data_IF_133960971618
#
_entry.id   IF_133960971618
#
_cell.length_a   1.000
_cell.length_b   1.000
_cell.length_c   1.000
_cell.angle_alpha   90.00
_cell.angle_beta   90.00
_cell.angle_gamma   90.00
#
_symmetry.space_group_name_H-M   'P 1'
#
loop_
_entity.id
_entity.type
_entity.pdbx_description
1 polymer ?
#
# COMPACT_ATOMS: atom_id res chain seq x y z
N UNK A 1 -9.68 13.42 0.87
CA UNK A 1 -9.48 12.42 0.53
C UNK A 1 -9.48 11.63 2.22
N UNK A 2 -8.57 10.66 2.15
CA UNK A 2 -8.44 9.95 3.46
C UNK A 2 -7.22 10.68 4.92
N UNK A 3 -6.43 11.77 4.04
CA UNK A 3 -5.80 12.52 5.47
C UNK A 3 -7.07 13.26 6.14
N UNK A 4 -7.52 13.58 5.80
CA UNK A 4 -8.93 14.73 6.93
C UNK A 4 -8.96 14.22 7.68
N UNK A 5 -9.68 12.59 8.02
CA UNK A 5 -10.46 11.75 9.02
C UNK A 5 -8.79 11.73 10.40
N UNK A 6 -7.84 11.36 9.76
CA UNK A 6 -6.75 11.34 9.76
C UNK A 6 -6.16 13.06 11.07
N UNK A 7 -6.17 13.97 10.17
CA UNK A 7 -5.71 15.27 10.58
C UNK A 7 -7.00 15.70 11.74
N UNK A 8 -8.40 15.18 11.39
CA UNK A 8 -9.49 15.58 12.39
C UNK A 8 -9.58 14.96 13.93
N UNK A 9 -9.75 13.99 13.64
CA UNK A 9 -10.12 12.92 14.28
C UNK A 9 -8.89 12.45 15.37
N UNK A 10 -7.90 12.70 14.67
CA UNK A 10 -6.51 11.89 14.81
C UNK A 10 -5.67 12.69 15.80
N UNK A 11 -5.29 13.86 15.45
CA UNK A 11 -4.39 14.69 15.41
C UNK A 11 -4.76 16.11 16.07
N UNK A 12 -5.58 16.79 15.55
CA UNK A 12 -6.42 17.93 15.99
C UNK A 12 -7.01 17.85 17.41
N UNK A 13 -8.03 16.54 17.02
CA UNK A 13 -8.91 16.61 18.37
C UNK A 13 -7.97 16.01 19.72
N UNK A 14 -6.84 15.64 19.88
CA UNK A 14 -6.34 14.97 20.78
C UNK A 14 -4.93 16.08 20.99
N UNK A 15 -4.85 16.86 20.35
CA UNK A 15 -3.53 17.87 20.23
C UNK A 15 -2.35 16.96 20.01
N UNK A 16 -2.36 15.60 18.89
CA UNK A 16 -0.93 15.51 18.94
C UNK A 16 -0.30 15.48 17.71
N UNK A 17 1.17 15.32 17.59
CA UNK A 17 1.76 15.65 16.20
C UNK A 17 1.90 14.06 15.34
N UNK A 18 2.43 14.84 13.95
CA UNK A 18 2.08 13.50 13.02
C UNK A 18 3.46 12.30 13.66
N UNK A 19 4.52 12.67 14.46
CA UNK A 19 5.14 11.35 15.12
C UNK A 19 3.93 10.26 15.80
N UNK A 20 2.75 10.79 16.30
CA UNK A 20 1.61 9.81 17.27
C UNK A 20 1.07 8.82 16.02
N UNK A 21 1.32 9.52 14.22
CA UNK A 21 0.64 8.43 13.59
C UNK A 21 2.14 7.43 12.69
N UNK A 22 3.20 7.63 13.29
CA UNK A 22 4.19 6.89 12.88
C UNK A 22 5.11 7.62 11.98
N UNK A 23 5.07 8.83 11.62
CA UNK A 23 6.34 9.78 11.29
C UNK A 23 7.35 10.12 12.01
N UNK A 24 8.27 8.56 12.29
CA UNK A 24 9.54 8.71 13.33
C UNK A 24 10.51 8.29 12.60
N UNK A 25 11.70 8.72 13.04
CA UNK A 25 13.05 7.87 12.60
C UNK A 25 13.25 6.46 12.63
N UNK A 26 13.57 5.77 11.94
CA UNK A 26 14.06 4.54 12.02
C UNK A 26 15.00 4.33 11.78
N UNK A 27 15.83 2.72 11.68
CA UNK A 27 16.87 2.27 11.65
C UNK A 27 16.60 2.10 10.12
N UNK A 28 17.66 2.67 8.85
CA UNK A 28 18.02 2.67 8.04
C UNK A 28 17.92 0.85 7.08
N UNK A 29 19.39 -0.04 7.82
CA UNK A 29 19.43 -1.13 7.40
C UNK A 29 18.22 -1.87 8.09
N UNK A 30 17.55 -2.35 8.62
CA UNK A 30 16.67 -2.71 9.79
C UNK A 30 15.15 -2.14 8.62
N UNK A 31 14.88 -0.99 8.14
CA UNK A 31 13.82 -0.62 6.92
C UNK A 31 14.31 -1.09 5.85
N UNK A 32 15.53 -1.21 5.31
CA UNK A 32 15.75 -1.92 4.08
C UNK A 32 15.20 -2.91 4.32
N UNK A 33 16.25 -3.86 4.61
CA UNK A 33 15.85 -5.51 5.22
C UNK A 33 14.62 -6.16 4.87
N UNK A 34 13.79 -5.67 6.03
CA UNK A 34 12.28 -5.30 6.22
C UNK A 34 11.33 -5.39 4.95
N UNK A 35 11.82 -4.10 4.41
CA UNK A 35 11.23 -4.15 2.99
C UNK A 35 11.42 -4.24 2.31
N UNK A 36 12.42 -4.58 1.63
CA UNK A 36 12.91 -5.57 0.87
C UNK A 36 12.36 -7.18 0.74
N UNK A 37 11.93 -7.69 2.09
CA UNK A 37 11.18 -9.08 2.64
C UNK A 37 10.03 -8.91 2.17
N UNK A 38 9.37 -7.46 2.90
CA UNK A 38 8.45 -7.32 2.59
C UNK A 38 7.82 -7.10 0.76
N UNK A 39 8.40 -6.66 -0.03
CA UNK A 39 8.00 -6.68 -1.19
C UNK A 39 8.78 -8.20 -1.88
N UNK A 40 9.21 -8.90 -1.30
CA UNK A 40 9.69 -10.22 -2.11
C UNK A 40 8.16 -11.21 -1.56
N UNK A 41 7.92 -10.87 -0.59
CA UNK A 41 6.40 -11.82 0.05
C UNK A 41 5.47 -11.28 -1.15
N UNK A 42 5.53 -9.84 -1.06
CA UNK A 42 4.06 -9.30 -1.84
C UNK A 42 4.04 -9.67 -3.35
N UNK A 43 5.36 -10.03 -4.13
CA UNK A 43 5.50 -10.11 -5.27
C UNK A 43 5.28 -11.37 -5.41
N UNK A 44 5.69 -12.64 -4.91
CA UNK A 44 5.75 -13.76 -4.72
C UNK A 44 4.27 -14.22 -4.44
N UNK A 45 3.69 -13.64 -3.90
CA UNK A 45 1.87 -13.69 -3.66
C UNK A 45 1.20 -13.60 -4.45
N UNK A 46 1.99 -12.50 -5.11
CA UNK A 46 1.05 -11.78 -6.16
C UNK A 46 0.99 -12.47 -7.61
N UNK A 47 2.29 -13.20 -7.77
CA UNK A 47 2.78 -14.28 -9.00
C UNK A 47 1.89 -15.57 -8.75
N UNK A 48 1.79 -15.79 -7.42
CA UNK A 48 1.06 -17.00 -7.14
C UNK A 48 -0.50 -16.95 -7.05
N UNK A 49 -1.02 -15.52 -6.94
CA UNK A 49 -2.33 -15.58 -6.94
C UNK A 49 -2.50 -15.40 -8.51
N UNK A 50 -1.98 -14.75 -9.47
CA UNK A 50 -1.99 -14.60 -10.83
C UNK A 50 -1.60 -15.96 -11.99
N UNK A 51 -1.20 -17.08 -11.20
CA UNK A 51 -0.99 -18.31 -11.86
C UNK A 51 -2.79 -18.69 -11.67
N UNK A 52 -2.96 -18.44 -10.41
CA UNK A 52 -4.44 -19.39 -9.93
C UNK A 52 -5.62 -18.68 -10.43
N UNK A 53 -5.36 -17.57 -11.23
CA UNK A 53 -6.55 -16.96 -11.42
C UNK A 53 -6.35 -17.08 -12.92
N UNK A 54 -5.11 -17.29 -13.67
CA UNK A 54 -4.92 -18.07 -15.01
C UNK A 54 -5.81 -19.06 -15.21
N UNK A 55 -5.82 -19.68 -14.30
CA UNK A 55 -6.85 -21.49 -14.77
C UNK A 55 -8.48 -21.14 -15.13
N UNK A 56 -8.70 -19.59 -14.30
CA UNK A 56 -9.68 -19.63 -14.98
C UNK A 56 -10.04 -18.71 -15.79
N UNK A 57 -9.46 -18.59 -16.25
CA UNK A 57 -9.02 -16.85 -17.10
C UNK A 57 -9.78 -15.50 -16.68
N UNK A 58 -8.84 -15.65 -15.35
CA UNK A 58 -9.55 -14.49 -14.55
C UNK A 58 -7.99 -13.72 -14.54
N UNK A 59 -8.22 -12.10 -14.21
CA UNK A 59 -6.85 -11.04 -13.97
C UNK A 59 -7.06 -10.39 -12.77
N UNK A 60 -5.85 -10.19 -11.89
CA UNK A 60 -5.56 -9.80 -10.32
C UNK A 60 -6.32 -8.16 -10.67
N UNK A 61 -5.53 -7.54 -11.46
CA UNK A 61 -5.97 -5.86 -11.32
C UNK A 61 -6.32 -5.37 -13.33
N UNK A 62 -7.29 -4.44 -13.23
CA UNK A 62 -7.31 -4.11 -14.62
C UNK A 62 -5.96 -3.02 -14.85
N UNK A 63 -6.09 -2.41 -15.47
CA UNK A 63 -4.91 -1.43 -16.46
C UNK A 63 -5.91 0.01 -15.86
N UNK A 64 -4.99 0.19 -14.99
CA UNK A 64 -5.41 1.57 -14.15
C UNK A 64 -4.93 3.05 -15.31
N UNK A 65 -3.79 2.64 -15.91
CA UNK A 65 -3.23 4.06 -16.58
C UNK A 65 -3.26 4.52 -17.32
N UNK A 66 -4.77 3.98 -17.99
CA UNK A 66 -5.65 5.14 -19.18
C UNK A 66 -6.26 6.03 -18.26
N UNK A 67 -6.66 6.06 -17.13
CA UNK A 67 -7.26 6.74 -15.90
C UNK A 67 -6.52 8.24 -15.97
N UNK A 68 -5.17 7.85 -16.29
CA UNK A 68 -4.21 9.56 -15.97
C UNK A 68 -3.58 9.60 -17.49
N UNK A 69 -4.64 9.58 -18.46
CA UNK A 69 -4.56 9.84 -19.66
C UNK A 69 -2.92 9.32 -20.65
N UNK A 70 -3.16 9.43 -21.97
CA UNK A 70 -2.02 9.15 -22.89
C UNK A 70 -0.91 9.24 -23.21
N UNK A 71 -0.29 8.66 -22.68
CA UNK A 71 1.26 8.50 -23.28
C UNK A 71 2.39 9.56 -22.31
N UNK A 72 3.42 9.92 -22.53
CA UNK A 72 4.50 10.53 -20.97
C UNK A 72 3.57 11.17 -19.71
N UNK A 73 2.84 12.26 -20.42
CA UNK A 73 2.11 13.03 -19.56
C UNK A 73 1.21 11.86 -18.52
N UNK A 74 0.57 11.09 -18.90
CA UNK A 74 -0.32 10.16 -18.00
C UNK A 74 0.19 9.01 -17.35
N UNK A 75 1.46 8.81 -17.78
CA UNK A 75 2.55 8.14 -16.98
C UNK A 75 2.89 9.02 -15.82
N UNK A 76 3.57 10.22 -15.93
CA UNK A 76 3.92 11.40 -14.78
C UNK A 76 2.83 11.45 -14.07
N UNK A 77 1.41 11.79 -14.58
CA UNK A 77 0.03 11.89 -13.91
C UNK A 77 0.40 10.71 -12.56
N UNK A 78 0.02 9.46 -13.30
CA UNK A 78 0.21 7.80 -12.78
C UNK A 78 1.46 7.91 -11.42
N UNK A 79 2.39 7.83 -11.96
CA UNK A 79 3.25 8.31 -11.28
C UNK A 79 3.38 9.26 -9.77
N UNK A 80 2.98 10.58 -9.88
CA UNK A 80 2.66 11.25 -8.87
C UNK A 80 1.61 10.65 -8.17
N UNK A 81 0.08 10.72 -8.70
CA UNK A 81 -0.48 10.54 -7.96
C UNK A 81 -0.96 9.35 -7.31
N UNK A 82 -1.32 8.14 -8.18
CA UNK A 82 -0.82 6.27 -7.70
C UNK A 82 0.22 6.26 -7.26
N UNK A 83 1.41 6.81 -7.85
CA UNK A 83 2.85 5.76 -7.47
C UNK A 83 2.83 6.60 -5.91
N UNK A 84 3.07 7.75 -5.73
CA UNK A 84 3.45 8.63 -4.85
C UNK A 84 2.25 9.31 -3.81
N UNK A 85 1.56 10.05 -4.44
CA UNK A 85 0.36 10.55 -3.67
C UNK A 85 -0.50 9.71 -2.68
N UNK A 86 -0.99 8.78 -3.46
CA UNK A 86 -2.05 7.47 -3.49
C UNK A 86 -1.10 6.91 -1.97
N UNK A 87 -0.53 6.16 -2.24
CA UNK A 87 0.27 5.23 -1.03
C UNK A 87 0.77 5.93 -0.03
N UNK A 88 1.01 7.01 -0.17
CA UNK A 88 1.13 8.32 0.96
C UNK A 88 0.01 8.54 2.01
N UNK A 89 -1.01 8.60 1.12
CA UNK A 89 -2.65 9.21 2.06
C UNK A 89 -3.24 7.30 2.70
N UNK A 90 -2.97 6.69 1.46
CA UNK A 90 -3.17 5.14 2.31
C UNK A 90 -2.43 5.00 3.67
N UNK A 91 -1.25 5.15 3.55
CA UNK A 91 -0.49 4.46 4.68
C UNK A 91 -0.60 5.10 5.57
N UNK A 92 -0.64 6.47 5.85
CA UNK A 92 -1.22 7.20 6.88
C UNK A 92 -2.37 7.35 7.64
N UNK A 93 -3.16 6.60 6.86
CA UNK A 93 -4.74 6.25 7.23
C UNK A 93 -4.78 4.98 7.63
N UNK A 94 -4.06 4.47 6.90
CA UNK A 94 -4.82 2.61 7.18
C UNK A 94 -3.33 2.19 8.50
N UNK A 95 -2.67 2.60 8.41
CA UNK A 95 -1.38 2.01 9.51
C UNK A 95 -1.09 3.40 10.43
N UNK A 96 -0.74 4.07 10.51
CA UNK A 96 -0.54 5.16 11.29
C UNK A 96 -2.02 6.10 11.80
N UNK A 97 -3.49 5.83 11.67
CA UNK A 97 -4.50 5.86 12.59
C UNK A 97 -5.34 4.84 12.76
N UNK A 98 -5.60 3.65 11.70
CA UNK A 98 -6.78 3.25 12.34
C UNK A 98 -5.82 1.32 12.54
N UNK A 99 -4.99 1.26 11.93
CA UNK A 99 -3.98 -0.17 12.36
C UNK A 99 -3.48 0.47 13.89
N UNK A 100 -2.80 1.23 13.84
CA UNK A 100 -2.51 1.87 15.46
C UNK A 100 -3.80 1.95 16.34
N UNK A 101 -4.91 2.57 15.90
CA UNK A 101 -6.09 2.80 16.95
C UNK A 101 -6.34 1.27 17.37
N UNK A 102 -6.62 0.35 16.25
CA UNK A 102 -6.65 -1.36 16.56
C UNK A 102 -5.40 -1.64 17.64
N UNK A 103 -4.51 -1.24 17.59
CA UNK A 103 -3.38 -1.93 18.13
C UNK A 103 -3.70 -1.48 19.77
N UNK A 104 -4.35 -0.44 20.15
CA UNK A 104 -4.93 -0.05 21.87
C UNK A 104 -5.83 -1.21 21.85
N UNK A 105 -6.99 -1.95 20.94
CA UNK A 105 -7.99 -3.02 21.92
C UNK A 105 -7.78 -4.30 21.42
N UNK A 106 -7.05 -4.67 20.18
CA UNK A 106 -6.84 -5.90 19.81
C UNK A 106 -5.33 -6.19 19.50
N UNK A 107 -5.06 -7.81 19.84
CA UNK A 107 -4.15 -8.42 20.18
C UNK A 107 -3.04 -8.14 18.71
N UNK A 108 -1.69 -8.11 18.30
CA UNK A 108 -1.60 -7.99 17.05
C UNK A 108 -1.95 -8.60 15.61
N UNK A 109 -2.10 -10.21 16.10
CA UNK A 109 -2.72 -11.24 15.22
C UNK A 109 -3.99 -10.77 14.65
N UNK A 110 -5.19 -10.11 15.62
CA UNK A 110 -6.28 -9.72 15.40
C UNK A 110 -6.21 -8.03 14.57
N UNK A 111 -5.19 -7.12 14.48
CA UNK A 111 -5.02 -5.80 14.58
C UNK A 111 -4.27 -6.10 13.14
N UNK A 112 -3.71 -6.61 12.46
CA UNK A 112 -2.88 -6.79 11.50
C UNK A 112 -3.78 -7.64 9.90
N UNK A 113 -4.82 -8.56 10.90
CA UNK A 113 -5.59 -9.56 9.59
C UNK A 113 -6.65 -8.43 9.89
N UNK A 114 -7.24 -7.66 10.77
CA UNK A 114 -8.10 -6.70 10.59
C UNK A 114 -7.85 -5.58 9.55
N UNK A 115 -6.89 -5.11 9.74
CA UNK A 115 -6.40 -3.83 8.74
C UNK A 115 -5.92 -4.08 7.20
N UNK A 116 -5.11 -5.37 7.02
CA UNK A 116 -5.17 -6.13 5.78
C UNK A 116 -6.67 -6.25 5.33
N UNK A 117 -7.52 -6.67 6.00
CA UNK A 117 -8.87 -7.18 5.42
C UNK A 117 -9.49 -6.09 4.81
N UNK A 118 -9.89 -4.83 6.05
CA UNK A 118 -10.44 -3.38 5.26
C UNK A 118 -9.55 -2.98 3.94
N UNK A 119 -8.36 -2.84 4.28
CA UNK A 119 -7.51 -2.56 3.11
C UNK A 119 -7.88 -3.17 1.68
N UNK A 120 -8.03 -4.21 1.90
CA UNK A 120 -8.42 -5.15 1.09
C UNK A 120 -10.06 -4.74 0.20
N UNK A 121 -10.82 -5.05 1.00
CA UNK A 121 -12.03 -4.56 1.09
C UNK A 121 -12.41 -3.11 0.69
N UNK A 122 -11.89 -2.24 0.29
CA UNK A 122 -11.98 -1.10 -0.42
C UNK A 122 -11.74 -0.83 -1.51
N UNK A 123 -10.62 -1.65 -2.20
CA UNK A 123 -10.33 -2.12 -3.28
C UNK A 123 -11.38 -2.73 -4.76
N UNK A 124 -11.52 -2.11 -5.90
CA UNK A 124 -12.82 -2.20 -6.67
C UNK A 124 -13.17 -4.03 -6.78
N UNK A 125 -12.01 -4.27 -7.41
CA UNK A 125 -11.34 -5.57 -8.00
C UNK A 125 -11.73 -7.18 -7.19
N UNK A 126 -12.18 -7.75 -6.55
CA UNK A 126 -12.50 -8.75 -5.74
C UNK A 126 -11.88 -9.47 -6.11
N UNK A 127 -11.49 -10.48 -7.50
CA UNK A 127 -9.90 -11.05 -7.43
C UNK A 127 -8.76 -10.43 -7.37
N UNK A 128 -7.98 -9.36 -7.01
CA UNK A 128 -7.14 -8.47 -6.65
C UNK A 128 -7.17 -8.38 -4.79
N UNK A 129 -8.46 -9.05 -3.90
CA UNK A 129 -8.59 -9.21 -2.56
C UNK A 129 -7.09 -9.70 -1.90
N UNK A 130 -6.67 -10.79 -2.45
CA UNK A 130 -5.74 -11.67 -1.59
C UNK A 130 -4.67 -11.19 -1.68
N UNK A 131 -4.33 -10.71 -2.87
CA UNK A 131 -2.89 -10.13 -3.08
C UNK A 131 -2.61 -8.80 -1.53
N UNK A 132 -4.07 -7.88 -2.15
CA UNK A 132 -4.18 -6.54 -1.74
C UNK A 132 -4.22 -6.72 -0.04
N UNK A 133 -4.83 -7.59 0.14
CA UNK A 133 -4.83 -8.49 2.14
C UNK A 133 -3.66 -8.92 2.44
N UNK A 134 -2.71 -9.19 1.45
CA UNK A 134 -0.79 -9.71 2.14
C UNK A 134 -0.64 -8.00 2.22
N UNK A 135 -0.60 -7.35 0.95
CA UNK A 135 0.27 -5.77 1.27
C UNK A 135 -0.42 -5.51 2.74
N UNK A 136 -1.76 -5.54 2.66
CA UNK A 136 -2.28 -4.69 3.86
C UNK A 136 -1.64 -5.22 5.24
N UNK A 137 -0.90 -6.51 4.98
CA UNK A 137 -0.71 -7.45 6.96
C UNK A 137 1.06 -6.66 6.34
N UNK A 138 1.18 -6.87 5.45
CA UNK A 138 2.78 -6.56 5.42
C UNK A 138 3.14 -5.48 5.93
N UNK A 139 2.56 -4.27 5.02
CA UNK A 139 2.40 -3.11 5.83
C UNK A 139 2.61 -2.45 7.11
N UNK A 140 1.66 -3.15 7.73
CA UNK A 140 1.00 -3.07 9.15
C UNK A 140 1.89 -3.54 10.06
N UNK A 141 2.71 -4.71 9.37
CA UNK A 141 4.13 -5.27 9.87
C UNK A 141 5.15 -4.61 9.98
N UNK A 142 5.09 -4.25 8.78
CA UNK A 142 6.58 -2.79 8.43
C UNK A 142 6.44 -1.90 9.41
N UNK A 143 5.21 -1.16 9.77
CA UNK A 143 5.50 -0.06 11.04
C UNK A 143 5.40 -0.82 11.85
N UNK A 144 4.77 -2.02 12.99
CA UNK A 144 4.88 -2.94 14.24
C UNK A 144 6.65 -2.86 13.99
N UNK A 145 6.92 -3.40 13.25
CA UNK A 145 8.75 -3.73 13.08
C UNK A 145 9.52 -2.93 13.70
N UNK A 146 9.27 -1.80 13.23
CA UNK A 146 10.38 -0.36 12.31
C UNK A 146 9.98 1.06 13.36
N UNK A 147 8.89 0.72 13.55
CA UNK A 147 8.09 2.04 14.70
C UNK A 147 8.28 3.19 13.88
N UNK A 148 8.28 2.99 12.01
CA UNK A 148 7.97 4.02 11.55
C UNK A 148 6.90 3.83 10.35
N UNK A 149 6.35 5.04 9.68
CA UNK A 149 5.73 4.70 8.49
C UNK A 149 6.14 4.51 6.86
N UNK A 150 7.68 5.55 7.32
CA UNK A 150 8.35 5.87 5.74
C UNK A 150 8.90 4.14 5.19
N UNK A 151 9.12 3.31 5.64
CA UNK A 151 8.98 1.79 4.95
C UNK A 151 7.91 1.33 4.45
N UNK A 152 7.22 1.29 5.17
CA UNK A 152 5.76 1.04 4.73
C UNK A 152 5.42 2.65 3.01
N UNK A 153 5.44 3.01 3.48
CA UNK A 153 5.48 4.39 2.16
C UNK A 153 6.17 3.94 1.02
N UNK A 154 7.51 3.58 1.42
CA UNK A 154 8.89 3.38 0.48
C UNK A 154 8.25 2.02 -0.14
N UNK A 155 7.78 1.33 0.35
CA UNK A 155 7.80 -0.03 -0.35
C UNK A 155 6.62 -0.19 -1.31
N UNK A 156 5.29 0.60 -0.81
CA UNK A 156 4.05 0.62 -1.50
C UNK A 156 4.04 1.87 -2.16
N UNK A 157 4.96 2.91 -2.27
CA UNK A 157 5.48 3.93 -3.17
C UNK A 157 6.22 3.39 -5.06
N UNK A 158 6.84 2.50 -3.93
CA UNK A 158 7.24 1.30 -4.74
C UNK A 158 6.95 0.37 -5.89
N UNK A 159 6.10 -0.27 -5.28
CA UNK A 159 5.33 -1.27 -6.30
C UNK A 159 4.15 -0.57 -6.83
N UNK A 160 3.73 0.29 -6.31
CA UNK A 160 2.50 0.92 -7.44
C UNK A 160 3.61 1.83 -8.66
N UNK A 161 4.49 2.47 -8.31
CA UNK A 161 5.12 3.02 -9.36
C UNK A 161 5.87 2.04 -10.59
N UNK A 162 6.67 1.19 -9.79
CA UNK A 162 6.75 -0.01 -10.74
C UNK A 162 5.85 -0.80 -11.75
N UNK A 163 4.18 -1.03 -10.71
CA UNK A 163 3.34 -1.32 -12.16
C UNK A 163 2.78 -0.51 -13.15
N UNK A 164 3.23 0.52 -12.61
CA UNK A 164 2.54 2.10 -13.92
C UNK A 164 3.63 2.05 -14.80
N UNK A 165 4.98 1.54 -14.58
CA UNK A 165 6.26 1.88 -15.42
C UNK A 165 5.81 0.44 -16.26
N UNK A 166 5.71 -0.78 -16.18
CA UNK A 166 5.79 -1.95 -16.42
C UNK A 166 4.59 -1.86 -17.55
N UNK A 167 3.23 -1.24 -17.04
CA UNK A 167 2.29 -1.37 -17.77
C UNK A 167 2.65 0.03 -19.10
N UNK A 168 3.14 0.50 -18.64
CA UNK A 168 3.39 1.81 -19.73
C UNK A 168 4.43 1.38 -20.98
N UNK A 169 5.57 1.05 -20.33
CA UNK A 169 6.27 -0.20 -21.56
C UNK A 169 5.82 -1.25 -22.21
N UNK A 170 4.95 -2.05 -21.38
CA UNK A 170 4.30 -2.62 -22.32
C UNK A 170 3.15 -2.83 -23.30
N UNK A 171 2.27 -1.37 -23.06
CA UNK A 171 1.94 -0.79 -23.99
C UNK A 171 2.32 -0.33 -25.01
N UNK A 172 3.94 0.14 -25.13
CA UNK A 172 4.95 0.49 -26.27
C UNK A 172 5.32 -0.31 -26.97
N UNK A 173 5.99 -1.58 -26.26
CA UNK A 173 5.73 -2.61 -26.94
C UNK A 173 4.93 -3.87 -27.45
N UNK A 174 3.65 -3.62 -26.92
CA UNK A 174 2.38 -4.34 -27.98
C UNK A 174 1.93 -3.20 -29.08
N UNK A 175 2.71 -2.13 -29.75
CA UNK A 175 2.22 -1.28 -30.97
C UNK A 175 3.30 -1.67 -31.67
#
# INVERSE_FOLDING_TARGET
GLLLPVWWFGLRRHGLGWSSVGFRPFNMVRGLVLGCAAWALAMTGTVIWSLVLSLFNLRTQPNMLPLFGGGIGGLVAALLAGGLVGPFAEEVFFRGYLFAGMRQHLSLKWALLLNGLIFALIHILPTSYPPIFLLGVLFAGLLELTGSLWPAIFVHSFINSLSFLLLYVGERLAL
#
